data_IF_716309304465
#
_entry.id   IF_716309304465
#
_cell.length_a   1.000
_cell.length_b   1.000
_cell.length_c   1.000
_cell.angle_alpha   90.00
_cell.angle_beta   90.00
_cell.angle_gamma   90.00
#
_symmetry.space_group_name_H-M   'P 1'
#
loop_
_entity.id
_entity.type
_entity.pdbx_description
1 polymer ?
#
# COMPACT_ATOMS: atom_id res chain seq x y z
N UNK A 1 77.07 26.48 36.97
CA UNK A 1 77.03 26.20 35.55
C UNK A 1 75.79 25.80 35.32
N UNK A 2 74.79 26.09 35.27
CA UNK A 2 73.77 25.92 34.09
C UNK A 2 72.41 24.54 34.13
N UNK A 3 71.53 24.13 34.21
CA UNK A 3 70.68 24.28 33.60
C UNK A 3 69.51 24.07 34.12
N UNK A 4 68.34 24.80 33.52
CA UNK A 4 66.99 24.30 33.68
C UNK A 4 66.36 23.19 32.92
N UNK A 5 65.62 22.03 32.86
CA UNK A 5 64.05 22.81 32.80
C UNK A 5 63.36 21.36 33.20
N UNK A 6 61.59 21.24 33.15
CA UNK A 6 60.93 21.28 32.21
C UNK A 6 59.19 20.89 33.79
N UNK A 7 58.86 22.02 33.77
CA UNK A 7 57.92 21.86 34.50
C UNK A 7 56.63 21.48 32.85
N UNK A 8 55.75 20.62 33.35
CA UNK A 8 55.23 20.05 32.06
C UNK A 8 53.42 19.93 32.77
N UNK A 9 52.72 21.06 32.91
CA UNK A 9 51.71 21.13 33.63
C UNK A 9 50.43 21.04 33.00
N UNK A 10 50.09 19.82 31.74
CA UNK A 10 49.47 19.71 30.79
C UNK A 10 48.91 18.55 30.47
N UNK A 11 48.66 17.74 31.09
CA UNK A 11 48.05 16.28 31.06
C UNK A 11 47.01 16.14 32.29
N UNK A 12 45.46 16.85 32.07
CA UNK A 12 44.79 16.36 33.23
C UNK A 12 43.81 15.73 32.79
N UNK A 13 43.95 14.20 33.50
CA UNK A 13 42.99 13.18 33.42
C UNK A 13 41.87 13.18 33.27
N UNK A 14 41.61 13.73 34.18
CA UNK A 14 39.77 14.50 34.50
C UNK A 14 38.88 14.39 33.30
N UNK A 15 39.66 15.51 32.00
CA UNK A 15 39.14 15.99 31.18
C UNK A 15 38.72 15.14 30.12
N UNK A 16 39.32 13.95 30.17
CA UNK A 16 39.33 13.01 28.69
C UNK A 16 38.14 11.99 29.41
N UNK A 17 37.87 11.59 30.37
CA UNK A 17 37.15 10.93 31.26
C UNK A 17 35.57 11.45 31.04
N UNK A 18 35.14 12.42 31.05
CA UNK A 18 33.96 13.34 30.76
C UNK A 18 33.96 13.92 29.14
N UNK A 19 34.61 13.84 28.44
CA UNK A 19 35.09 13.43 27.38
C UNK A 19 34.28 12.29 26.39
N UNK A 20 34.44 11.41 27.10
CA UNK A 20 34.43 9.95 26.81
C UNK A 20 33.50 9.37 26.67
N UNK A 21 32.79 10.25 28.32
CA UNK A 21 31.59 9.38 28.57
C UNK A 21 29.96 10.25 27.76
N UNK A 22 30.85 11.77 27.51
CA UNK A 22 30.06 12.33 26.71
C UNK A 22 29.66 11.94 24.98
N UNK A 23 30.43 11.43 24.86
CA UNK A 23 30.49 10.67 22.89
C UNK A 23 30.03 9.59 23.25
N UNK A 24 30.15 9.02 24.59
CA UNK A 24 29.17 7.44 24.61
C UNK A 24 27.59 7.83 25.00
N UNK A 25 27.48 8.77 25.41
CA UNK A 25 26.20 8.80 26.06
C UNK A 25 25.54 9.61 24.36
N UNK A 26 26.46 10.62 23.69
CA UNK A 26 25.68 10.62 22.20
C UNK A 26 25.52 9.64 21.20
N UNK A 27 26.58 8.60 21.44
CA UNK A 27 26.27 7.32 20.63
C UNK A 27 25.31 6.47 21.23
N UNK A 28 24.65 6.57 21.91
CA UNK A 28 23.75 5.67 22.52
C UNK A 28 22.28 6.33 22.12
N UNK A 29 22.09 7.73 22.11
CA UNK A 29 21.33 8.47 21.77
C UNK A 29 20.80 8.60 20.30
N UNK A 30 21.87 8.86 19.46
CA UNK A 30 21.99 8.59 18.05
C UNK A 30 21.29 6.56 17.52
N UNK A 31 21.95 5.95 18.54
CA UNK A 31 21.31 4.16 18.54
C UNK A 31 19.96 4.75 18.63
N UNK A 32 19.57 4.95 19.65
CA UNK A 32 17.75 4.67 19.77
C UNK A 32 16.96 5.46 19.21
N UNK A 33 17.58 6.70 18.46
CA UNK A 33 16.91 7.33 17.35
C UNK A 33 16.64 6.63 16.28
N UNK A 34 17.73 5.77 16.30
CA UNK A 34 17.79 4.89 14.80
C UNK A 34 17.16 3.67 15.16
N UNK A 35 16.42 3.02 16.31
CA UNK A 35 15.66 2.06 16.39
C UNK A 35 14.32 1.74 16.76
N UNK A 36 13.72 3.52 16.42
CA UNK A 36 11.97 4.10 15.80
C UNK A 36 11.85 4.62 14.82
N UNK A 37 11.79 3.40 14.09
CA UNK A 37 11.41 4.13 12.52
C UNK A 37 9.80 4.62 13.51
N UNK A 38 9.82 5.95 12.53
CA UNK A 38 8.58 6.74 12.58
C UNK A 38 7.64 6.22 11.81
N UNK A 39 6.46 5.40 12.56
CA UNK A 39 5.82 5.03 11.94
C UNK A 39 5.17 5.45 10.76
N UNK A 40 5.13 5.04 9.50
CA UNK A 40 5.03 5.52 8.50
C UNK A 40 3.41 5.79 8.69
N UNK A 41 3.33 7.20 8.13
CA UNK A 41 1.99 7.32 7.57
C UNK A 41 1.75 6.26 6.38
N UNK A 42 0.43 6.02 7.21
CA UNK A 42 -0.75 4.90 6.03
C UNK A 42 -1.28 6.17 5.47
N UNK A 43 -0.40 6.04 4.35
CA UNK A 43 -1.23 6.86 3.21
C UNK A 43 -2.08 6.13 2.65
N UNK A 44 -3.74 5.61 3.08
CA UNK A 44 -4.95 5.28 3.05
C UNK A 44 -5.45 6.23 1.85
N UNK A 45 -5.07 6.20 0.37
CA UNK A 45 -5.61 6.61 -0.61
C UNK A 45 -7.11 5.74 -0.07
N UNK A 46 -7.94 6.69 -0.21
CA UNK A 46 -9.95 5.49 0.18
C UNK A 46 -9.95 5.12 -1.29
N UNK A 47 -9.69 3.73 -1.23
CA UNK A 47 -9.73 2.89 -2.32
C UNK A 47 -11.15 2.81 -2.56
N UNK A 48 -11.36 3.67 -3.92
CA UNK A 48 -12.56 3.26 -4.84
C UNK A 48 -12.88 2.37 -4.59
N UNK A 49 -14.23 1.65 -4.52
CA UNK A 49 -14.86 0.14 -4.70
C UNK A 49 -15.92 0.67 -5.57
N UNK A 50 -15.11 -0.31 -6.81
CA UNK A 50 -16.12 -0.75 -7.44
C UNK A 50 -17.71 -0.66 -7.33
N UNK A 51 -18.72 -0.33 -8.13
CA UNK A 51 -20.07 -0.71 -8.23
C UNK A 51 -20.63 -2.50 -8.40
N UNK A 52 -19.95 -3.40 -9.47
CA UNK A 52 -20.13 -4.57 -9.06
C UNK A 52 -19.28 -5.09 -8.02
N UNK A 53 -18.52 -4.78 -7.50
CA UNK A 53 -17.67 -5.30 -6.20
C UNK A 53 -18.52 -4.76 -5.33
N UNK A 54 -19.12 -4.05 -4.84
CA UNK A 54 -20.25 -3.44 -4.14
C UNK A 54 -21.61 -4.64 -4.14
N UNK A 55 -22.30 -4.73 -5.54
CA UNK A 55 -23.06 -5.25 -5.48
C UNK A 55 -22.80 -6.75 -5.25
N UNK A 56 -22.19 -7.63 -5.87
CA UNK A 56 -21.81 -8.91 -5.17
C UNK A 56 -21.34 -8.71 -3.41
N UNK A 57 -20.73 -7.23 -3.10
CA UNK A 57 -20.76 -7.96 -1.28
C UNK A 57 -22.12 -7.34 -0.74
N UNK A 58 -22.45 -6.11 -1.01
CA UNK A 58 -23.50 -6.23 -0.05
C UNK A 58 -25.11 -6.05 -0.88
N UNK A 59 -24.99 -6.01 -1.76
CA UNK A 59 -26.51 -5.90 -3.25
C UNK A 59 -26.74 -6.79 -3.56
N UNK A 60 -26.23 -8.51 -3.02
CA UNK A 60 -25.90 -9.84 -3.98
C UNK A 60 -27.69 -10.28 -4.54
N UNK A 61 -28.91 -9.61 -2.70
CA UNK A 61 -29.75 -10.48 -2.98
C UNK A 61 -30.63 -9.44 -4.13
N UNK A 62 -30.47 -8.68 -4.51
CA UNK A 62 -31.10 -7.89 -5.89
C UNK A 62 -30.69 -9.41 -6.99
N UNK A 63 -29.83 -9.35 -6.80
CA UNK A 63 -29.71 -11.17 -8.32
C UNK A 63 -30.00 -12.18 -7.64
N UNK A 64 -29.78 -12.38 -7.00
CA UNK A 64 -30.24 -14.04 -6.39
C UNK A 64 -31.68 -14.62 -6.74
N UNK A 65 -31.31 -15.74 -7.07
CA UNK A 65 -32.41 -16.61 -7.85
C UNK A 65 -32.59 -15.94 -9.64
N UNK A 66 -32.12 -14.75 -9.91
CA UNK A 66 -32.65 -14.28 -11.16
C UNK A 66 -31.84 -14.64 -12.69
N UNK A 67 -32.76 -14.47 -13.33
CA UNK A 67 -31.84 -14.69 -14.54
C UNK A 67 -31.67 -13.13 -15.17
N UNK A 68 -29.64 -13.29 -14.94
CA UNK A 68 -29.22 -11.80 -15.58
C UNK A 68 -29.06 -11.35 -16.81
N UNK A 69 -29.38 -10.62 -17.42
CA UNK A 69 -28.56 -9.69 -18.57
C UNK A 69 -27.57 -8.50 -18.21
N UNK A 70 -26.61 -9.16 -18.79
CA UNK A 70 -25.14 -7.87 -18.45
C UNK A 70 -25.02 -7.29 -20.02
N UNK A 71 -25.24 -5.62 -19.26
CA UNK A 71 -24.58 -4.49 -20.81
C UNK A 71 -23.55 -4.52 -19.99
N UNK A 72 -22.72 -4.67 -21.01
CA UNK A 72 -21.15 -4.42 -20.54
C UNK A 72 -20.39 -4.27 -22.13
N UNK A 73 -18.77 -4.34 -21.91
CA UNK A 73 -17.81 -4.13 -22.41
C UNK A 73 -16.81 -4.32 -22.00
N UNK A 74 -15.20 -4.20 -22.87
CA UNK A 74 -14.14 -4.71 -22.38
C UNK A 74 -13.52 -3.91 -21.50
N UNK A 75 -14.04 -2.68 -20.82
CA UNK A 75 -13.56 -2.45 -19.62
C UNK A 75 -14.37 -3.00 -18.32
N UNK A 76 -15.42 -3.56 -18.25
CA UNK A 76 -16.03 -3.89 -17.26
C UNK A 76 -15.84 -5.07 -16.41
N UNK A 77 -14.58 -4.77 -15.73
CA UNK A 77 -13.49 -5.66 -15.09
C UNK A 77 -13.67 -4.68 -13.36
N UNK A 78 -13.68 -6.08 -12.56
CA UNK A 78 -13.47 -5.40 -10.72
C UNK A 78 -12.20 -4.95 -11.53
N UNK A 79 -11.64 -4.31 -9.52
CA UNK A 79 -10.12 -3.95 -9.22
C UNK A 79 -9.28 -4.58 -9.33
N UNK A 80 -9.28 -5.96 -9.83
CA UNK A 80 -8.55 -6.74 -10.29
C UNK A 80 -8.20 -7.35 -11.87
N UNK A 81 -8.77 -5.93 -12.15
CA UNK A 81 -9.26 -6.10 -14.08
C UNK A 81 -9.67 -7.61 -14.38
N UNK A 82 -10.21 -8.45 -13.57
CA UNK A 82 -11.55 -9.81 -14.03
C UNK A 82 -12.28 -9.29 -14.57
N UNK A 83 -12.66 -9.60 -15.75
CA UNK A 83 -13.95 -9.23 -16.50
C UNK A 83 -15.67 -10.07 -15.51
N UNK A 84 -16.31 -8.83 -15.36
CA UNK A 84 -17.23 -9.11 -14.22
C UNK A 84 -18.20 -10.43 -15.11
N UNK A 85 -18.38 -10.72 -16.53
CA UNK A 85 -18.55 -11.39 -17.49
C UNK A 85 -18.18 -13.02 -16.58
N UNK A 86 -17.36 -13.31 -16.14
CA UNK A 86 -16.17 -14.34 -16.02
C UNK A 86 -16.82 -14.78 -14.38
N UNK A 87 -16.69 -13.73 -13.49
CA UNK A 87 -17.08 -13.49 -12.28
C UNK A 87 -18.66 -13.47 -11.89
N UNK A 88 -19.27 -13.02 -13.07
CA UNK A 88 -20.73 -13.55 -13.04
C UNK A 88 -21.35 -14.66 -13.44
N UNK A 89 -20.14 -15.34 -14.05
CA UNK A 89 -20.42 -16.92 -14.78
C UNK A 89 -20.04 -17.61 -13.80
N UNK A 90 -19.78 -17.60 -12.78
CA UNK A 90 -19.14 -18.63 -11.52
C UNK A 90 -19.64 -18.11 -9.87
N UNK A 91 -20.67 -17.35 -10.49
CA UNK A 91 -21.31 -16.74 -9.45
C UNK A 91 -22.70 -17.62 -9.11
N UNK A 92 -22.30 -18.67 -7.79
CA UNK A 92 -23.42 -19.09 -7.36
C UNK A 92 -24.68 -18.47 -6.95
N UNK A 93 -26.37 -19.17 -7.35
CA UNK A 93 -27.43 -18.42 -6.96
C UNK A 93 -27.45 -17.63 -8.10
N UNK A 94 -26.72 -17.26 -8.78
CA UNK A 94 -27.23 -16.10 -10.36
C UNK A 94 -27.35 -17.04 -11.31
N UNK A 95 -28.45 -16.85 -12.49
CA UNK A 95 -27.36 -17.07 -13.57
C UNK A 95 -27.58 -16.13 -14.78
N UNK A 96 -26.50 -16.06 -15.79
CA UNK A 96 -26.41 -15.20 -16.90
C UNK A 96 -26.77 -15.86 -17.88
N UNK A 97 -27.60 -15.22 -18.55
CA UNK A 97 -28.75 -15.63 -19.47
C UNK A 97 -28.30 -14.53 -21.17
N UNK A 98 -27.71 -13.49 -20.91
CA UNK A 98 -27.48 -12.86 -21.63
C UNK A 98 -26.44 -11.57 -21.86
N UNK A 99 -26.15 -11.33 -23.06
CA UNK A 99 -24.95 -10.28 -22.68
C UNK A 99 -25.41 -9.51 -23.77
N UNK A 100 -25.32 -8.35 -23.78
CA UNK A 100 -25.48 -7.03 -24.54
C UNK A 100 -24.54 -6.06 -24.63
N UNK A 101 -23.79 -5.83 -26.02
CA UNK A 101 -22.53 -4.69 -26.02
C UNK A 101 -23.12 -3.57 -26.73
N UNK A 102 -22.62 -2.26 -26.60
CA UNK A 102 -23.18 -0.91 -26.89
C UNK A 102 -22.93 -0.88 -28.18
N UNK A 103 -21.75 -0.97 -28.93
CA UNK A 103 -21.25 -0.68 -30.11
C UNK A 103 -20.69 -1.78 -30.87
N UNK A 104 -19.35 -2.19 -30.44
CA UNK A 104 -18.22 -2.88 -30.61
C UNK A 104 -17.47 -4.23 -30.35
N UNK A 105 -19.03 -4.87 -30.12
CA UNK A 105 -19.15 -6.13 -29.48
C UNK A 105 -18.53 -6.55 -27.95
N UNK A 106 -18.74 -7.59 -27.73
CA UNK A 106 -18.38 -7.24 -25.87
C UNK A 106 -16.67 -7.74 -25.81
N UNK A 107 -16.38 -8.54 -27.42
CA UNK A 107 -14.73 -8.74 -27.34
C UNK A 107 -13.83 -7.52 -27.79
N UNK A 108 -14.40 -6.35 -28.53
CA UNK A 108 -13.90 -5.88 -29.37
C UNK A 108 -13.78 -5.74 -30.80
N UNK A 109 -14.07 -7.16 -31.50
CA UNK A 109 -14.23 -7.34 -32.79
C UNK A 109 -15.58 -7.24 -33.41
N UNK A 110 -16.68 -6.84 -33.35
CA UNK A 110 -17.79 -6.63 -34.25
C UNK A 110 -17.45 -5.12 -34.89
N UNK A 111 -17.89 -5.02 -35.81
CA UNK A 111 -17.19 -3.94 -36.76
C UNK A 111 -19.10 -2.85 -36.61
N UNK A 112 -18.99 -1.44 -35.79
CA UNK A 112 -19.85 -0.76 -35.63
C UNK A 112 -21.02 -1.02 -37.00
N UNK A 113 -21.97 -0.75 -36.29
CA UNK A 113 -23.31 -0.50 -37.77
C UNK A 113 -23.60 0.87 -37.83
#
# INVERSE_FOLDING_TARGET
>A
MINRINYRPWLNPGKNKEKTRRIFCLLALVVVILAFPAAGTCNATAAIKLGNEVLLESYYHLIEGKKVGLVTNQTGVNSRGISFIDILAVTEGTKLVALYAPEHGIDGTARGG
#
